data_IF_162940967544
#
_entry.id   IF_162940967544
#
_cell.length_a   1.000
_cell.length_b   1.000
_cell.length_c   1.000
_cell.angle_alpha   90.00
_cell.angle_beta   90.00
_cell.angle_gamma   90.00
#
_symmetry.space_group_name_H-M   'P 1'
#
loop_
_entity.id
_entity.type
_entity.pdbx_description
1 polymer ?
#
# COMPACT_ATOMS: atom_id res chain seq x y z
N UNK A 1 -48.04 20.42 3.14
CA UNK A 1 -46.20 20.43 2.85
C UNK A 1 -45.86 19.34 2.27
N UNK A 2 -46.07 18.61 1.04
CA UNK A 2 -45.90 17.17 0.63
C UNK A 2 -44.70 17.43 -0.31
N UNK A 3 -43.35 16.62 1.01
CA UNK A 3 -42.14 16.41 0.08
C UNK A 3 -41.48 16.00 1.21
N UNK A 4 -41.88 15.08 2.04
CA UNK A 4 -40.60 14.36 2.82
C UNK A 4 -39.52 13.70 2.02
N UNK A 5 -38.54 13.58 2.54
CA UNK A 5 -37.77 12.76 1.59
C UNK A 5 -38.07 11.32 2.66
N UNK A 6 -38.26 10.22 1.29
CA UNK A 6 -37.87 9.34 2.42
C UNK A 6 -36.58 8.47 2.95
N UNK A 7 -36.72 8.21 3.95
CA UNK A 7 -35.80 7.53 5.18
C UNK A 7 -34.67 6.48 4.41
N UNK A 8 -35.18 5.81 3.44
CA UNK A 8 -34.98 4.87 2.56
C UNK A 8 -33.41 5.13 1.56
N UNK A 9 -34.47 6.34 0.72
CA UNK A 9 -33.74 6.82 -0.39
C UNK A 9 -32.65 7.68 -0.09
N UNK A 10 -32.33 7.99 1.25
CA UNK A 10 -31.18 9.16 1.93
C UNK A 10 -30.06 8.81 1.27
N UNK A 11 -29.57 7.46 1.35
CA UNK A 11 -28.01 7.34 0.52
C UNK A 11 -28.03 7.14 -0.97
N UNK A 12 -28.71 7.49 -1.78
CA UNK A 12 -28.98 6.51 -3.53
C UNK A 12 -29.03 8.15 -4.08
N UNK A 13 -28.03 8.38 -5.28
CA UNK A 13 -28.63 9.46 -6.18
C UNK A 13 -29.86 9.50 -6.75
N UNK A 14 -30.63 10.37 -6.24
CA UNK A 14 -31.61 10.69 -6.86
C UNK A 14 -32.14 10.37 -8.38
N UNK A 15 -31.04 10.23 -9.59
CA UNK A 15 -31.10 9.95 -10.91
C UNK A 15 -31.33 8.21 -10.91
N UNK A 16 -30.97 7.26 -10.09
CA UNK A 16 -31.13 5.83 -9.91
C UNK A 16 -32.61 4.96 -9.34
N UNK A 17 -32.76 4.21 -10.33
CA UNK A 17 -33.91 3.66 -9.74
C UNK A 17 -33.75 2.86 -8.26
N UNK A 18 -34.27 2.34 -7.85
CA UNK A 18 -34.47 1.64 -6.38
C UNK A 18 -33.52 0.09 -6.81
N UNK A 19 -34.08 -0.33 -8.05
CA UNK A 19 -33.23 -1.84 -8.21
C UNK A 19 -31.78 -1.42 -8.60
N UNK A 20 -31.77 -0.52 -9.54
CA UNK A 20 -30.25 -0.24 -9.93
C UNK A 20 -29.18 0.12 -8.89
N UNK A 21 -30.32 0.92 -7.66
CA UNK A 21 -29.45 1.29 -6.79
C UNK A 21 -28.87 -0.11 -5.85
N UNK A 22 -29.73 -1.39 -5.99
CA UNK A 22 -29.26 -2.83 -4.78
C UNK A 22 -28.58 -3.51 -5.96
N UNK A 23 -28.37 -2.95 -7.10
CA UNK A 23 -27.74 -4.13 -7.84
C UNK A 23 -26.28 -3.53 -8.04
N UNK A 24 -25.93 -2.03 -8.01
CA UNK A 24 -24.84 -1.10 -8.10
C UNK A 24 -23.98 -1.57 -6.83
N UNK A 25 -25.08 -1.60 -5.35
CA UNK A 25 -24.57 -2.09 -4.30
C UNK A 25 -24.03 -3.30 -4.19
N UNK A 26 -24.60 -4.22 -4.74
CA UNK A 26 -24.45 -6.04 -4.81
C UNK A 26 -22.77 -5.77 -5.36
N UNK A 27 -22.66 -5.15 -6.63
CA UNK A 27 -21.61 -4.95 -7.71
C UNK A 27 -20.42 -4.59 -7.02
N UNK A 28 -20.19 -3.62 -6.35
CA UNK A 28 -19.64 -2.98 -5.48
C UNK A 28 -18.91 -3.75 -4.17
N UNK A 29 -20.19 -4.72 -3.42
CA UNK A 29 -19.88 -5.38 -2.34
C UNK A 29 -18.87 -6.69 -3.34
N UNK A 30 -19.14 -7.48 -4.34
CA UNK A 30 -18.19 -8.00 -4.69
C UNK A 30 -17.15 -7.65 -5.83
N UNK A 31 -16.89 -6.49 -6.18
CA UNK A 31 -15.72 -5.85 -6.14
C UNK A 31 -14.43 -5.90 -5.26
N UNK A 32 -14.86 -5.16 -4.04
CA UNK A 32 -14.66 -5.70 -2.42
C UNK A 32 -13.97 -6.65 -1.94
N UNK A 33 -14.87 -7.76 -2.41
CA UNK A 33 -14.07 -8.99 -1.73
C UNK A 33 -13.67 -9.32 -2.24
N UNK A 34 -13.60 -9.53 -3.78
CA UNK A 34 -12.15 -9.51 -4.65
C UNK A 34 -10.67 -8.67 -4.72
N UNK A 35 -11.12 -7.34 -4.32
CA UNK A 35 -9.51 -6.65 -4.12
C UNK A 35 -9.18 -7.32 -2.55
N UNK A 36 -9.86 -7.15 -1.24
CA UNK A 36 -9.71 -7.67 0.28
C UNK A 36 -9.00 -9.19 -0.08
N UNK A 37 -9.51 -10.25 -1.36
CA UNK A 37 -9.12 -11.39 -1.15
C UNK A 37 -7.52 -11.49 -1.56
N UNK A 38 -7.07 -11.00 -3.11
CA UNK A 38 -6.01 -10.04 -3.35
C UNK A 38 -5.19 -9.53 -2.48
N UNK A 39 -5.52 -8.72 -1.81
CA UNK A 39 -4.74 -7.60 -0.99
C UNK A 39 -4.43 -9.10 0.23
N UNK A 40 -4.90 -9.67 0.80
CA UNK A 40 -4.61 -10.76 1.88
C UNK A 40 -3.60 -11.86 1.17
N UNK A 41 -3.93 -12.78 -0.48
CA UNK A 41 -3.40 -13.32 -0.70
C UNK A 41 -1.48 -12.72 -0.63
N UNK A 42 -1.50 -11.41 -1.22
CA UNK A 42 -0.04 -10.66 -1.36
C UNK A 42 -0.05 -10.25 0.19
N UNK A 43 -0.57 -10.24 0.99
CA UNK A 43 0.46 -9.65 2.36
C UNK A 43 0.67 -11.62 3.04
N UNK A 44 0.10 -12.92 2.19
CA UNK A 44 0.71 -14.04 2.67
C UNK A 44 1.65 -14.35 1.76
N UNK A 45 1.96 -14.03 0.41
CA UNK A 45 3.26 -14.28 0.05
C UNK A 45 4.39 -13.53 0.81
N UNK A 46 4.29 -12.05 0.96
CA UNK A 46 5.51 -11.19 1.97
C UNK A 46 5.93 -11.91 3.66
N UNK A 47 4.46 -12.47 4.16
CA UNK A 47 4.96 -13.15 4.84
C UNK A 47 5.74 -14.69 4.76
N UNK A 48 5.10 -15.62 3.91
CA UNK A 48 6.30 -16.12 3.67
C UNK A 48 7.25 -16.50 2.67
N UNK A 49 7.63 -15.31 2.22
CA UNK A 49 8.58 -15.04 1.75
C UNK A 49 10.34 -14.14 2.21
N UNK A 50 9.76 -13.67 3.43
CA UNK A 50 10.43 -12.93 4.19
C UNK A 50 10.57 -13.18 5.62
N UNK A 51 11.30 -14.24 6.19
CA UNK A 51 11.37 -14.76 7.92
C UNK A 51 12.03 -13.46 8.29
N UNK A 52 12.54 -12.65 8.22
CA UNK A 52 12.92 -11.56 9.06
C UNK A 52 12.78 -10.05 8.45
N UNK A 53 12.91 -9.19 9.25
CA UNK A 53 12.20 -7.89 8.43
C UNK A 53 13.28 -7.48 7.75
N UNK A 54 12.58 -6.83 6.54
CA UNK A 54 13.26 -6.30 4.86
C UNK A 54 14.28 -5.06 5.53
N UNK A 55 13.44 -3.95 6.61
CA UNK A 55 14.14 -2.98 6.84
C UNK A 55 15.07 -3.21 8.13
N UNK A 56 16.44 -3.24 8.34
CA UNK A 56 17.42 -3.41 8.75
C UNK A 56 18.07 -2.03 9.80
N UNK A 57 16.76 -1.54 10.49
CA UNK A 57 17.77 -0.56 11.54
C UNK A 57 17.66 -1.28 13.03
N UNK A 58 18.08 -0.58 13.74
CA UNK A 58 17.99 -0.60 15.08
C UNK A 58 16.92 -1.64 16.27
N UNK A 59 15.73 -1.10 15.55
CA UNK A 59 14.34 -1.62 16.26
C UNK A 59 14.17 -2.95 15.18
N UNK A 60 15.20 -3.78 14.05
CA UNK A 60 14.39 -5.17 13.32
C UNK A 60 15.21 -6.55 14.46
N UNK A 61 15.53 -5.66 15.75
CA UNK A 61 15.64 -6.76 16.35
C UNK A 61 14.68 -7.34 17.05
N UNK A 62 14.09 -8.69 16.37
CA UNK A 62 13.35 -9.28 16.85
C UNK A 62 12.26 -10.38 15.90
N UNK A 63 11.12 -10.84 16.08
CA UNK A 63 10.81 -11.42 15.04
C UNK A 63 9.73 -10.77 14.22
N UNK A 64 10.01 -10.72 12.83
CA UNK A 64 9.16 -9.98 12.08
C UNK A 64 7.69 -10.62 11.82
N UNK A 65 6.78 -10.00 12.62
CA UNK A 65 5.19 -11.04 12.09
C UNK A 65 4.43 -9.68 11.41
N UNK A 66 4.80 -8.35 10.86
CA UNK A 66 3.69 -7.53 10.58
C UNK A 66 4.56 -7.35 8.87
N UNK A 67 3.29 -7.40 8.45
CA UNK A 67 3.32 -6.83 6.90
C UNK A 67 2.66 -5.55 6.40
N UNK A 68 2.97 -4.59 6.55
CA UNK A 68 3.14 -3.09 6.50
C UNK A 68 2.60 -3.03 4.90
N UNK A 69 1.38 -2.29 5.40
CA UNK A 69 1.34 -0.99 3.69
C UNK A 69 2.17 -0.05 3.70
N UNK A 70 3.21 -0.06 2.43
CA UNK A 70 4.36 1.31 2.52
C UNK A 70 2.79 2.85 2.05
N UNK A 71 2.53 2.76 1.29
CA UNK A 71 1.11 3.23 0.87
C UNK A 71 0.05 2.74 1.18
N UNK A 72 -0.98 3.37 2.26
CA UNK A 72 -2.23 2.66 3.18
C UNK A 72 -3.18 2.48 2.18
N UNK A 73 -3.87 1.29 2.46
CA UNK A 73 -5.07 0.42 1.72
C UNK A 73 -6.43 1.89 2.00
N UNK A 74 -6.17 2.29 3.33
CA UNK A 74 -7.67 3.24 3.46
C UNK A 74 -7.39 4.07 2.18
N UNK A 75 -6.12 4.85 2.21
CA UNK A 75 -5.93 5.94 1.00
C UNK A 75 -5.36 5.95 -0.71
N UNK A 76 -5.04 4.57 -0.59
CA UNK A 76 -4.49 3.89 -1.88
C UNK A 76 -4.78 2.49 -2.63
N UNK A 77 -6.61 2.47 -2.32
CA UNK A 77 -6.70 1.24 -2.21
C UNK A 77 -6.43 0.29 -3.76
N UNK A 78 -6.15 1.43 -4.69
CA UNK A 78 -5.93 0.83 -5.69
C UNK A 78 -4.36 0.37 -6.51
N UNK A 79 -3.65 0.44 -5.20
CA UNK A 79 -2.11 0.00 -5.12
C UNK A 79 -1.76 -1.18 -3.94
N UNK A 80 -3.50 -1.69 -3.24
CA UNK A 80 -3.27 -2.09 -1.82
C UNK A 80 -2.63 -3.93 -1.89
N UNK A 81 -2.77 -4.05 -3.40
CA UNK A 81 -2.64 -5.55 -3.06
C UNK A 81 -1.17 -5.86 -4.66
N UNK A 82 -0.27 -4.49 -4.42
CA UNK A 82 0.77 -4.98 -5.05
C UNK A 82 1.60 -5.37 -3.92
N UNK A 83 2.12 -6.48 -4.19
CA UNK A 83 3.69 -6.80 -3.14
C UNK A 83 4.76 -5.93 -3.15
N UNK A 84 5.02 -4.82 -3.86
CA UNK A 84 5.80 -3.76 -4.38
C UNK A 84 5.46 -3.07 -2.82
N UNK A 85 4.25 -2.55 -2.63
CA UNK A 85 3.50 -2.06 -1.54
C UNK A 85 3.91 -2.41 -0.71
N UNK A 86 4.05 -3.84 0.04
CA UNK A 86 3.54 -4.40 1.09
C UNK A 86 5.48 -4.35 1.73
N UNK A 87 5.76 -4.51 3.00
CA UNK A 87 6.93 -4.63 3.59
C UNK A 87 6.73 -5.24 4.75
N UNK A 88 7.82 -6.21 5.28
CA UNK A 88 7.74 -7.15 6.01
C UNK A 88 8.45 -6.52 7.48
N UNK A 89 7.67 -6.22 8.68
CA UNK A 89 9.01 -5.28 9.76
C UNK A 89 8.54 -6.52 11.24
N UNK A 90 9.43 -5.60 11.87
CA UNK A 90 8.83 -6.62 13.40
C UNK A 90 7.87 -5.40 14.46
N UNK A 91 7.32 -6.30 14.88
CA UNK A 91 6.26 -5.06 15.71
C UNK A 91 6.56 -4.01 16.46
N UNK A 92 7.66 -3.67 16.79
CA UNK A 92 8.21 -2.43 17.12
C UNK A 92 8.22 -1.23 16.04
N UNK A 93 8.91 -2.12 15.04
CA UNK A 93 9.19 -1.19 13.71
C UNK A 93 7.53 -0.68 12.82
N UNK A 94 6.54 -1.57 13.22
CA UNK A 94 5.34 -1.29 12.73
C UNK A 94 4.63 -0.21 13.56
N UNK A 95 4.39 -0.54 15.12
CA UNK A 95 3.64 -0.04 15.69
C UNK A 95 4.15 1.36 16.33
N UNK A 96 5.23 1.14 16.44
CA UNK A 96 6.22 2.64 17.34
C UNK A 96 7.05 3.44 16.24
N UNK A 97 7.33 3.05 15.17
CA UNK A 97 8.40 3.86 14.14
C UNK A 97 7.11 4.31 12.65
N UNK A 98 6.78 3.19 11.87
CA UNK A 98 5.97 3.67 10.77
C UNK A 98 3.97 4.57 11.11
N UNK A 99 3.83 3.68 12.53
CA UNK A 99 2.52 4.36 13.37
C UNK A 99 3.26 5.66 14.64
N UNK A 100 3.18 6.71 14.32
CA UNK A 100 3.48 7.48 15.88
C UNK A 100 3.17 7.28 16.84
N UNK A 101 3.03 7.59 17.65
CA UNK A 101 2.27 6.79 18.75
C UNK A 101 0.98 5.86 18.85
N UNK A 102 1.57 4.66 17.84
CA UNK A 102 0.49 3.59 17.73
C UNK A 102 -0.89 3.91 17.10
N UNK A 103 -1.11 5.35 16.11
CA UNK A 103 -1.84 5.91 15.66
C UNK A 103 -2.35 5.47 14.13
N UNK A 104 -2.37 4.21 13.82
CA UNK A 104 -2.76 3.31 12.60
C UNK A 104 -3.23 4.02 11.27
N UNK A 105 -3.84 5.02 11.61
CA UNK A 105 -4.26 6.01 10.45
C UNK A 105 -3.17 7.61 10.47
N UNK A 106 -1.82 7.16 10.78
CA UNK A 106 -1.22 8.50 10.18
C UNK A 106 0.43 7.51 9.91
N UNK A 107 1.26 7.99 8.89
CA UNK A 107 2.62 7.15 8.43
C UNK A 107 3.46 8.28 8.95
N UNK A 108 4.54 7.92 9.76
CA UNK A 108 5.72 8.50 9.53
C UNK A 108 6.38 8.96 8.54
N UNK A 109 6.57 10.15 7.42
CA UNK A 109 7.04 10.14 6.20
C UNK A 109 8.45 9.96 6.14
N UNK A 110 9.28 9.89 7.24
CA UNK A 110 10.85 9.87 7.23
C UNK A 110 11.19 8.14 6.98
N UNK A 111 10.17 7.65 7.87
CA UNK A 111 10.00 6.01 7.99
C UNK A 111 9.52 5.46 6.99
N UNK A 112 8.66 5.88 6.19
CA UNK A 112 8.20 5.43 4.93
C UNK A 112 8.65 5.42 3.78
N UNK A 113 9.64 6.84 3.78
CA UNK A 113 10.85 6.77 2.61
C UNK A 113 11.98 5.88 3.40
N UNK A 114 11.87 5.21 4.06
CA UNK A 114 13.45 4.72 4.58
C UNK A 114 12.56 2.92 4.53
N UNK A 115 11.18 2.55 4.74
CA UNK A 115 10.40 1.15 3.95
C UNK A 115 10.33 1.45 2.63
N UNK A 116 10.52 2.36 1.92
CA UNK A 116 10.56 2.39 0.17
C UNK A 116 12.01 2.04 -0.26
N UNK A 117 13.00 2.51 0.32
CA UNK A 117 14.30 2.58 0.52
C UNK A 117 14.82 1.14 0.20
N UNK A 118 14.41 0.66 1.25
CA UNK A 118 14.52 -0.71 2.01
C UNK A 118 13.70 -1.51 0.96
N UNK A 119 12.86 -1.72 0.84
CA UNK A 119 12.17 -2.09 -0.35
C UNK A 119 12.55 -2.48 -2.04
N UNK A 120 13.14 -1.23 -2.68
CA UNK A 120 13.64 -1.13 -3.65
C UNK A 120 15.08 -1.89 -3.64
N UNK A 121 15.99 -2.10 -2.40
CA UNK A 121 16.82 -3.39 -1.93
C UNK A 121 16.45 -4.26 -2.43
N UNK A 122 15.52 -4.53 -1.69
CA UNK A 122 14.65 -6.07 -1.90
C UNK A 122 14.43 -6.36 -3.00
N UNK A 123 13.89 -5.40 -3.83
CA UNK A 123 13.66 -5.55 -5.38
C UNK A 123 14.59 -6.19 -6.00
N UNK A 124 15.61 -4.86 -6.24
CA UNK A 124 17.03 -5.13 -7.18
C UNK A 124 17.59 -6.36 -6.72
N UNK A 125 17.71 -6.77 -5.50
CA UNK A 125 17.97 -8.18 -5.28
C UNK A 125 17.57 -9.37 -6.19
N UNK A 126 16.02 -9.43 -5.69
CA UNK A 126 15.57 -10.30 -6.35
C UNK A 126 15.51 -10.52 -7.65
N UNK A 127 15.55 -9.33 -8.46
CA UNK A 127 15.59 -9.16 -10.07
C UNK A 127 17.31 -9.76 -10.34
N UNK A 128 18.56 -9.25 -9.82
CA UNK A 128 19.51 -9.12 -9.62
C UNK A 128 19.80 -11.08 -9.62
N UNK A 129 19.27 -11.60 -8.87
CA UNK A 129 18.93 -13.27 -8.56
C UNK A 129 18.04 -14.12 -9.77
N UNK A 130 17.36 -13.34 -10.98
CA UNK A 130 16.66 -13.59 -11.48
C UNK A 130 15.80 -14.46 -11.09
N UNK A 131 14.72 -13.74 -9.51
CA UNK A 131 13.67 -14.02 -8.84
C UNK A 131 12.91 -13.13 -9.64
N UNK A 132 11.28 -13.77 -10.20
CA UNK A 132 10.29 -13.38 -10.89
C UNK A 132 9.51 -13.03 -9.64
N UNK A 133 9.68 -12.52 -8.82
CA UNK A 133 9.01 -12.12 -7.51
C UNK A 133 8.27 -11.03 -7.98
N UNK A 134 8.87 -9.74 -8.21
CA UNK A 134 8.92 -8.52 -8.26
C UNK A 134 8.68 -7.68 -9.55
N UNK A 135 7.94 -6.72 -9.87
CA UNK A 135 8.65 -6.00 -10.96
C UNK A 135 8.67 -4.28 -10.73
N UNK A 136 10.19 -3.73 -11.47
CA UNK A 136 10.64 -2.64 -11.28
C UNK A 136 9.78 -1.69 -11.29
N UNK A 137 8.66 -1.77 -12.86
CA UNK A 137 7.79 -1.54 -13.23
C UNK A 137 6.43 -1.20 -12.35
N UNK A 138 5.98 -2.09 -11.43
CA UNK A 138 4.84 -2.21 -10.21
C UNK A 138 5.73 -1.60 -9.42
N UNK A 139 6.98 -1.39 -9.15
CA UNK A 139 7.68 -0.55 -8.07
C UNK A 139 7.33 0.99 -8.92
N UNK A 140 7.60 1.14 -9.93
CA UNK A 140 7.51 2.85 -10.19
C UNK A 140 6.14 3.26 -10.51
N UNK A 141 5.02 2.20 -10.53
CA UNK A 141 3.79 2.81 -10.32
C UNK A 141 3.27 3.04 -9.24
N UNK A 142 3.81 2.45 -8.23
CA UNK A 142 3.02 2.99 -6.90
C UNK A 142 3.45 3.58 -6.19
N UNK A 143 5.28 4.23 -6.60
CA UNK A 143 5.69 5.33 -6.02
C UNK A 143 5.23 6.56 -6.30
N UNK A 144 4.83 6.30 -7.86
CA UNK A 144 4.29 7.20 -8.72
C UNK A 144 2.92 7.99 -8.26
N UNK A 145 2.12 6.51 -7.77
CA UNK A 145 0.51 6.52 -7.38
C UNK A 145 0.51 7.12 -5.91
N UNK A 146 1.57 6.63 -4.85
CA UNK A 146 1.44 7.16 -3.73
C UNK A 146 2.52 8.54 -3.08
N UNK A 147 3.23 9.18 -3.87
CA UNK A 147 3.67 10.57 -4.03
C UNK A 147 3.46 11.02 -5.17
N UNK A 148 2.78 10.65 -5.83
CA UNK A 148 1.63 11.74 -6.54
C UNK A 148 3.31 12.32 -7.86
N UNK A 149 4.18 11.48 -8.46
CA UNK A 149 4.97 11.87 -9.45
C UNK A 149 4.45 10.73 -10.86
N UNK A 150 5.60 11.55 -11.57
CA UNK A 150 5.38 11.02 -12.66
C UNK A 150 6.59 10.22 -13.51
N UNK A 151 7.53 9.67 -12.72
CA UNK A 151 8.92 8.81 -13.36
C UNK A 151 8.73 7.87 -14.24
N UNK A 152 9.42 8.39 -15.09
CA UNK A 152 9.37 7.27 -16.44
C UNK A 152 10.77 6.91 -16.21
N UNK A 153 10.45 5.11 -16.64
CA UNK A 153 11.34 3.84 -17.39
C UNK A 153 12.16 4.22 -18.64
N UNK A 154 13.11 3.75 -18.42
CA UNK A 154 13.82 3.13 -17.63
C UNK A 154 14.63 3.81 -16.63
N UNK A 155 14.19 3.36 -15.28
CA UNK A 155 15.37 3.83 -13.87
C UNK A 155 16.66 3.00 -13.53
N UNK A 156 17.58 3.07 -12.98
CA UNK A 156 18.27 2.25 -12.19
C UNK A 156 17.27 2.62 -10.68
N UNK A 157 17.75 1.67 -10.11
CA UNK A 157 17.23 1.78 -8.92
C UNK A 157 18.25 2.49 -7.63
N UNK A 158 19.92 2.81 -8.33
CA UNK A 158 20.58 3.99 -7.46
C UNK A 158 19.98 5.68 -8.05
N UNK A 159 18.83 5.80 -9.03
CA UNK A 159 18.40 6.96 -9.39
C UNK A 159 16.96 6.84 -8.77
N UNK A 160 16.20 5.71 -8.34
CA UNK A 160 14.99 5.98 -8.02
C UNK A 160 15.14 5.71 -6.42
N UNK A 161 16.40 5.59 -5.43
CA UNK A 161 16.50 5.88 -4.03
C UNK A 161 16.78 7.39 -3.88
N UNK A 162 17.96 8.13 -4.72
CA UNK A 162 18.33 9.25 -4.70
C UNK A 162 16.87 10.25 -5.22
N UNK A 163 16.19 9.83 -5.84
CA UNK A 163 14.83 10.87 -6.14
C UNK A 163 13.84 10.68 -5.10
N UNK A 164 13.97 9.61 -4.39
CA UNK A 164 12.70 9.03 -3.09
C UNK A 164 13.33 10.12 -2.11
N UNK A 165 14.57 10.16 -1.64
CA UNK A 165 15.20 10.94 -0.68
C UNK A 165 15.21 12.58 -1.10
N UNK A 166 15.25 12.64 -2.19
CA UNK A 166 14.90 14.24 -2.76
C UNK A 166 13.54 14.64 -2.31
N UNK A 167 12.55 13.56 -3.07
CA UNK A 167 10.98 13.96 -2.82
C UNK A 167 10.66 14.08 -1.42
N UNK A 168 11.27 13.17 -0.23
CA UNK A 168 10.66 13.37 1.47
C UNK A 168 11.24 14.59 1.84
N UNK A 169 12.46 14.67 1.23
CA UNK A 169 12.67 15.99 1.76
C UNK A 169 12.43 18.01 1.35
N UNK A 170 11.49 17.39 0.23
CA UNK A 170 10.44 18.29 -0.40
C UNK A 170 9.03 18.76 0.33
N UNK A 171 8.81 17.56 1.48
CA UNK A 171 7.72 17.01 1.79
C UNK A 171 7.52 18.28 3.31
#
# INVERSE_FOLDING_TARGET
MYNRINWRDISKLKSLTRIEARILSRINAQKQIHSDYLVQRAINYIKKKYPQSELRDQWSQGVATCVHHIFPKSTYPQIAAYIENLIKLTSEQHFTKAHPNGNMTLIDPNYQCECLIAKSNSIEESLNTGELFYSKESFVYIVNTGLNTQWQLPLSFDNIRTQLVAKYNEL
#
